data_IF_529355931464
#
_entry.id   IF_529355931464
#
_cell.length_a   1.000
_cell.length_b   1.000
_cell.length_c   1.000
_cell.angle_alpha   90.00
_cell.angle_beta   90.00
_cell.angle_gamma   90.00
#
_symmetry.space_group_name_H-M   'P 1'
#
loop_
_entity.id
_entity.type
_entity.pdbx_description
1 polymer ?
#
# COMPACT_ATOMS: atom_id res chain seq x y z
N UNK A 1 47.27 20.99 -3.35
CA UNK A 1 46.30 21.51 -2.65
C UNK A 1 44.58 21.12 -2.95
N UNK A 2 43.91 21.09 -1.60
CA UNK A 2 42.72 20.46 -1.86
C UNK A 2 42.56 19.58 -2.37
N UNK A 3 41.69 18.55 -3.05
CA UNK A 3 40.85 18.23 -3.87
C UNK A 3 39.63 17.90 -3.06
N UNK A 4 38.38 18.69 -2.83
CA UNK A 4 37.26 18.67 -2.62
C UNK A 4 36.41 17.33 -3.38
N UNK A 5 36.30 16.23 -2.45
CA UNK A 5 35.39 15.46 -2.37
C UNK A 5 33.76 15.91 -2.05
N UNK A 6 32.89 16.40 -2.99
CA UNK A 6 31.52 16.46 -2.65
C UNK A 6 31.10 15.13 -3.69
N UNK A 7 30.98 13.96 -2.81
CA UNK A 7 30.88 12.62 -3.42
C UNK A 7 29.54 11.90 -2.41
N UNK A 8 29.32 12.59 -1.36
CA UNK A 8 28.38 12.28 -0.15
C UNK A 8 26.81 12.56 -0.26
N UNK A 9 26.39 13.84 -0.95
CA UNK A 9 25.01 13.67 -1.23
C UNK A 9 24.59 13.16 -2.44
N UNK A 10 25.24 12.37 -3.38
CA UNK A 10 24.77 12.07 -4.13
C UNK A 10 23.70 10.52 -3.79
N UNK A 11 24.46 9.82 -3.00
CA UNK A 11 24.65 8.39 -2.37
C UNK A 11 23.19 8.09 -1.56
N UNK A 12 22.75 9.34 -0.69
CA UNK A 12 22.10 9.82 0.59
C UNK A 12 20.58 9.70 -0.38
N UNK A 13 20.27 10.51 -1.20
CA UNK A 13 19.09 10.71 -2.07
C UNK A 13 18.30 9.39 -2.83
N UNK A 14 19.65 8.58 -3.88
CA UNK A 14 19.63 7.57 -4.28
C UNK A 14 18.67 6.55 -3.29
N UNK A 15 19.54 6.30 -2.35
CA UNK A 15 19.12 5.36 -1.57
C UNK A 15 17.64 5.39 -0.77
N UNK A 16 17.56 6.53 -0.42
CA UNK A 16 16.50 6.73 0.08
C UNK A 16 15.36 6.65 -1.03
N UNK A 17 15.44 6.92 -2.29
CA UNK A 17 14.48 6.88 -3.58
C UNK A 17 14.49 5.42 -3.72
N UNK A 18 15.42 4.72 -3.60
CA UNK A 18 15.35 3.44 -4.25
C UNK A 18 14.18 2.67 -2.97
N UNK A 19 14.52 2.76 -1.65
CA UNK A 19 14.09 2.15 -0.50
C UNK A 19 12.80 2.73 -0.53
N UNK A 20 12.13 4.11 -0.58
CA UNK A 20 10.88 4.53 -0.89
C UNK A 20 10.07 3.40 -2.06
N UNK A 21 10.85 3.24 -3.37
CA UNK A 21 9.67 3.34 -4.45
C UNK A 21 9.29 1.74 -4.05
N UNK A 22 10.49 0.44 -3.19
CA UNK A 22 10.49 -0.79 -2.31
C UNK A 22 9.04 -0.52 -1.32
N UNK A 23 8.61 0.38 -0.91
CA UNK A 23 7.62 0.78 -0.24
C UNK A 23 5.87 0.88 -0.86
N UNK A 24 6.59 1.90 -1.77
CA UNK A 24 5.07 2.03 -2.81
C UNK A 24 5.52 0.73 -3.96
N UNK A 25 6.53 -0.41 -4.10
CA UNK A 25 5.95 -1.42 -4.77
C UNK A 25 5.11 -2.54 -3.95
N UNK A 26 5.69 -2.42 -2.87
CA UNK A 26 5.03 -3.08 -1.93
C UNK A 26 3.02 -2.69 -1.66
N UNK A 27 3.14 -1.62 -1.57
CA UNK A 27 1.78 -0.96 -1.30
C UNK A 27 0.84 -1.62 -2.62
N UNK A 28 1.51 -1.37 -3.95
CA UNK A 28 0.81 -2.09 -5.09
C UNK A 28 0.98 -3.08 -5.10
N UNK A 29 1.25 -4.70 -4.72
CA UNK A 29 1.10 -5.56 -4.14
C UNK A 29 0.28 -6.06 -4.00
N UNK A 30 0.35 -5.05 -2.66
CA UNK A 30 -1.31 -5.80 -1.54
C UNK A 30 -2.32 -5.55 -2.21
N UNK A 31 -2.34 -4.44 -3.88
CA UNK A 31 -3.44 -4.67 -4.44
C UNK A 31 -3.60 -5.39 -5.79
N UNK A 32 -2.53 -5.57 -6.18
CA UNK A 32 -2.54 -6.52 -7.86
C UNK A 32 -2.80 -7.93 -7.11
N UNK A 33 -2.33 -8.32 -6.24
CA UNK A 33 -1.55 -9.72 -6.25
C UNK A 33 -2.91 -9.98 -5.34
N UNK A 34 -3.68 -9.14 -5.56
CA UNK A 34 -5.35 -10.16 -4.61
C UNK A 34 -6.63 -9.97 -6.14
N UNK A 35 -6.99 -10.51 -6.08
CA UNK A 35 -8.27 -11.29 -6.94
C UNK A 35 -9.26 -10.87 -6.02
N UNK A 36 -9.75 -9.29 -6.36
CA UNK A 36 -10.74 -8.67 -5.37
C UNK A 36 -12.02 -8.89 -5.89
N UNK A 37 -12.21 -9.60 -7.07
CA UNK A 37 -13.48 -10.33 -7.50
C UNK A 37 -14.13 -11.46 -6.85
N UNK A 38 -12.98 -11.81 -6.81
CA UNK A 38 -13.17 -13.37 -5.76
C UNK A 38 -13.39 -12.75 -4.45
N UNK A 39 -12.35 -11.88 -3.94
CA UNK A 39 -13.10 -11.51 -2.55
C UNK A 39 -14.34 -10.52 -2.35
N UNK A 40 -14.73 -10.09 -3.25
CA UNK A 40 -16.28 -10.03 -2.94
C UNK A 40 -17.21 -10.74 -3.32
N UNK A 41 -17.28 -11.66 -4.10
CA UNK A 41 -17.83 -13.26 -4.56
C UNK A 41 -18.08 -13.83 -3.16
N UNK A 42 -16.88 -14.61 -2.92
CA UNK A 42 -16.60 -15.06 -1.78
C UNK A 42 -16.69 -15.28 -0.07
N UNK A 43 -16.90 -13.27 -0.17
CA UNK A 43 -17.23 -12.55 0.91
C UNK A 43 -18.38 -12.15 1.11
N UNK A 44 -19.57 -12.83 0.06
CA UNK A 44 -20.90 -12.56 -0.50
C UNK A 44 -20.58 -10.75 -0.13
N UNK A 45 -19.58 -10.05 -0.77
CA UNK A 45 -19.66 -8.40 -0.43
C UNK A 45 -20.89 -7.31 -1.03
N UNK A 46 -22.18 -6.60 -0.45
CA UNK A 46 -22.55 -5.83 -1.03
C UNK A 46 -21.65 -4.79 -1.82
N UNK A 47 -22.53 -4.52 -3.09
CA UNK A 47 -22.16 -3.36 -3.99
C UNK A 47 -21.54 -2.09 -3.25
N UNK A 48 -22.15 -1.53 -2.67
CA UNK A 48 -21.59 -0.89 -1.67
C UNK A 48 -20.13 -0.93 -1.31
N UNK A 49 -19.59 -2.49 -0.57
CA UNK A 49 -18.83 -2.42 0.46
C UNK A 49 -17.69 -2.73 -0.93
N UNK A 50 -18.36 -3.20 -1.83
CA UNK A 50 -17.02 -3.43 -3.45
C UNK A 50 -16.83 -2.58 -3.90
N UNK A 51 -17.96 -1.07 -4.18
CA UNK A 51 -17.27 0.17 -4.66
C UNK A 51 -16.56 0.84 -3.68
N UNK A 52 -16.18 0.43 -2.18
CA UNK A 52 -15.76 1.15 -1.75
C UNK A 52 -14.05 0.32 -1.50
N UNK A 53 -14.05 -0.61 -1.96
CA UNK A 53 -12.37 -1.61 -2.01
C UNK A 53 -12.01 -1.10 -2.91
N UNK A 54 -13.10 -0.68 -4.49
CA UNK A 54 -12.00 -0.39 -5.55
C UNK A 54 -12.00 1.05 -4.93
N UNK A 55 -12.71 2.01 -4.45
CA UNK A 55 -12.20 3.34 -4.32
C UNK A 55 -11.00 3.56 -3.00
N UNK A 56 -10.49 2.39 -2.25
CA UNK A 56 -9.55 2.17 -1.66
C UNK A 56 -8.06 1.96 -2.48
N UNK A 57 -8.46 0.43 -3.55
CA UNK A 57 -7.54 0.51 -4.16
C UNK A 57 -7.14 1.74 -5.21
N UNK A 58 -7.63 2.39 -5.46
CA UNK A 58 -7.43 3.20 -6.62
C UNK A 58 -6.82 4.87 -5.70
N UNK A 59 -6.57 4.44 -4.85
CA UNK A 59 -6.17 5.97 -3.57
C UNK A 59 -5.49 6.55 -4.07
N UNK A 60 -3.87 5.66 -4.45
CA UNK A 60 -2.70 6.58 -4.57
C UNK A 60 -2.32 5.42 -5.89
N UNK A 61 -2.89 6.44 -6.77
CA UNK A 61 -2.49 5.59 -8.50
C UNK A 61 -0.79 5.53 -9.03
N UNK A 62 -0.12 6.31 -8.13
CA UNK A 62 1.17 6.41 -9.10
C UNK A 62 2.30 6.86 -7.68
N UNK A 63 3.09 7.09 -7.59
CA UNK A 63 4.71 7.37 -6.97
C UNK A 63 4.63 8.45 -5.64
N UNK A 64 4.01 9.17 -6.61
CA UNK A 64 4.07 11.00 -6.10
C UNK A 64 3.05 11.02 -4.94
N UNK A 65 2.00 10.36 -5.71
CA UNK A 65 0.69 10.73 -4.63
C UNK A 65 0.63 10.15 -2.91
N UNK A 66 1.10 8.71 -3.36
CA UNK A 66 1.51 7.59 -2.50
C UNK A 66 2.73 8.67 -1.34
N UNK A 67 3.84 8.57 -1.89
CA UNK A 67 4.61 9.50 -1.44
C UNK A 67 4.46 10.71 -0.58
N UNK A 68 3.44 11.77 -0.75
CA UNK A 68 3.35 12.90 -0.83
C UNK A 68 2.23 12.61 0.78
N UNK A 69 2.24 11.05 1.41
CA UNK A 69 0.92 10.99 2.09
C UNK A 69 2.27 9.97 3.67
N UNK A 70 2.91 9.48 2.42
CA UNK A 70 3.75 8.39 3.65
C UNK A 70 5.16 8.69 3.68
N UNK A 71 5.85 9.61 2.54
CA UNK A 71 7.48 10.06 3.00
C UNK A 71 7.94 9.87 4.12
N UNK A 72 7.35 10.60 5.17
CA UNK A 72 7.82 10.42 6.49
C UNK A 72 7.50 9.05 7.22
N UNK A 73 6.88 8.77 6.83
CA UNK A 73 6.63 7.15 7.78
C UNK A 73 6.23 6.57 6.47
N UNK A 74 6.97 5.98 6.33
CA UNK A 74 6.62 4.72 4.59
C UNK A 74 5.92 3.50 5.52
N UNK A 75 6.28 2.78 6.59
CA UNK A 75 5.81 1.69 7.25
C UNK A 75 4.02 2.11 7.44
N UNK A 76 3.90 3.06 7.82
CA UNK A 76 2.36 3.43 7.99
C UNK A 76 1.04 3.20 7.03
N UNK A 77 2.00 3.23 5.27
CA UNK A 77 0.64 2.90 4.46
C UNK A 77 -0.14 1.08 4.95
N UNK A 78 1.15 0.52 5.68
CA UNK A 78 0.17 -1.01 5.91
C UNK A 78 -0.91 -0.82 6.66
N UNK A 79 -0.79 0.04 7.88
CA UNK A 79 -1.72 -0.11 9.03
C UNK A 79 -2.94 0.42 8.07
N UNK A 80 -2.91 1.79 7.81
CA UNK A 80 -3.99 2.82 6.83
C UNK A 80 -5.10 1.83 6.13
N UNK A 81 -4.28 0.85 5.08
CA UNK A 81 -4.61 0.09 4.01
C UNK A 81 -5.84 -1.08 5.03
N UNK A 82 -5.43 -1.51 5.93
CA UNK A 82 -5.71 -2.79 6.54
C UNK A 82 -6.72 -2.13 7.48
N UNK A 83 -7.01 -1.38 8.19
CA UNK A 83 -8.01 -0.60 8.70
C UNK A 83 -8.66 -0.52 8.19
N UNK A 84 -8.63 0.73 6.79
CA UNK A 84 -9.79 0.66 6.30
C UNK A 84 -10.39 -0.70 5.63
N UNK A 85 -9.44 -1.36 5.26
CA UNK A 85 -10.36 -2.86 4.66
C UNK A 85 -11.26 -3.24 5.60
N UNK A 86 -10.42 -3.60 7.18
CA UNK A 86 -11.36 -4.11 8.51
C UNK A 86 -12.86 -3.17 8.49
N UNK A 87 -13.09 -2.06 8.11
CA UNK A 87 -13.71 -0.73 7.94
C UNK A 87 -14.75 -1.24 7.40
N UNK A 88 -14.62 -1.35 6.01
CA UNK A 88 -15.68 -1.76 4.59
C UNK A 88 -16.19 -3.13 4.89
N UNK A 89 -15.09 -4.11 5.23
CA UNK A 89 -15.21 -5.53 5.46
C UNK A 89 -16.56 -5.97 6.60
N UNK A 90 -16.30 -5.46 7.73
CA UNK A 90 -16.73 -5.71 8.91
C UNK A 90 -15.95 -6.45 9.76
N UNK A 91 -15.85 -7.19 10.56
CA UNK A 91 -15.00 -8.22 11.41
C UNK A 91 -14.31 -9.23 11.18
N UNK A 92 -15.96 -10.23 11.11
CA UNK A 92 -15.78 -11.48 10.27
C UNK A 92 -15.24 -11.87 9.11
N UNK A 93 -15.81 -10.86 8.34
CA UNK A 93 -15.53 -10.76 6.67
C UNK A 93 -14.10 -10.76 7.07
N UNK A 94 -13.24 -9.60 7.58
CA UNK A 94 -12.25 -9.46 7.64
C UNK A 94 -10.86 -10.32 7.96
N UNK A 95 -11.37 -10.87 9.38
CA UNK A 95 -10.58 -11.46 9.73
C UNK A 95 -10.93 -13.39 8.68
N UNK A 96 -11.80 -13.25 7.95
CA UNK A 96 -11.77 -14.37 6.85
C UNK A 96 -10.76 -13.83 5.82
N UNK A 97 -11.24 -12.55 5.54
CA UNK A 97 -10.15 -12.08 4.51
C UNK A 97 -8.58 -12.35 4.50
N UNK A 98 -8.13 -12.32 5.87
CA UNK A 98 -6.81 -12.13 6.13
C UNK A 98 -6.11 -14.02 6.64
N UNK A 99 -6.99 -14.65 6.65
CA UNK A 99 -6.95 -16.03 6.65
C UNK A 99 -6.46 -16.61 5.70
N UNK A 100 -7.59 -16.24 4.54
CA UNK A 100 -7.09 -16.75 3.57
C UNK A 100 -6.32 -16.05 2.46
N UNK A 101 -5.42 -15.00 2.79
CA UNK A 101 -4.17 -13.93 2.61
C UNK A 101 -2.88 -14.81 2.76
N UNK A 102 -3.20 -15.37 4.37
CA UNK A 102 -1.76 -16.07 4.56
C UNK A 102 -1.85 -17.26 4.62
N UNK A 103 -2.46 -17.51 3.74
CA UNK A 103 -2.25 -19.48 3.48
C UNK A 103 -2.49 -19.18 1.76
#
# INVERSE_FOLDING_TARGET
>A
MKKLIITIMLVGTFGLSYAQTDYYNDYRRSITDVNWQSVISDLVLSTTQANQIYALNDRYRDYDSWNSVYDNNPDRWRNDRYVELERILGRDKYAKFIKDKIL
#
